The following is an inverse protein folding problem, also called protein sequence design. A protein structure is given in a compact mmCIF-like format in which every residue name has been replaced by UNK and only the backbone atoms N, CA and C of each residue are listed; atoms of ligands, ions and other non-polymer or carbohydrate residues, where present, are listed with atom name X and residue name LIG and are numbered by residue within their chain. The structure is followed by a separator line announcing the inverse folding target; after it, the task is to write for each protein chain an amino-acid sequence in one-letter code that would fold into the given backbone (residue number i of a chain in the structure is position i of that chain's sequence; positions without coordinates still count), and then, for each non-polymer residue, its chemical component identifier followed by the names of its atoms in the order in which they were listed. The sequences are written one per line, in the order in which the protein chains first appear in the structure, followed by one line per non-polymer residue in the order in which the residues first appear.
data_IF_118540634666
#
_entry.id   IF_118540634666
#
_cell.length_a   1.000
_cell.length_b   1.000
_cell.length_c   1.000
_cell.angle_alpha   90.00
_cell.angle_beta   90.00
_cell.angle_gamma   90.00
#
_symmetry.space_group_name_H-M   'P 1'
#
loop_
_entity.id
_entity.type
_entity.pdbx_description
1 polymer ?
#
# COMPACT_ATOMS: atom_id res chain seq x y z
N UNK A 1 -33.13 21.27 -22.48
CA UNK A 1 -32.11 22.10 -22.06
C UNK A 1 -31.01 21.88 -20.91
N UNK A 2 -31.54 20.93 -19.93
CA UNK A 2 -30.73 20.28 -18.69
C UNK A 2 -29.74 19.50 -19.12
N UNK A 3 -29.53 18.69 -20.03
CA UNK A 3 -28.50 18.26 -20.51
C UNK A 3 -27.50 18.44 -20.89
N UNK A 4 -27.63 19.46 -21.99
CA UNK A 4 -26.44 20.31 -22.49
C UNK A 4 -26.02 21.33 -21.45
N UNK A 5 -26.53 21.85 -20.91
CA UNK A 5 -25.55 22.46 -19.10
C UNK A 5 -24.56 21.75 -18.01
N UNK A 6 -25.03 20.37 -18.08
CA UNK A 6 -23.88 19.52 -17.25
C UNK A 6 -22.68 19.15 -18.19
N UNK A 7 -22.78 19.17 -19.43
CA UNK A 7 -21.83 18.99 -20.43
C UNK A 7 -20.88 20.26 -20.02
N UNK A 8 -21.54 21.33 -20.45
CA UNK A 8 -20.42 22.27 -20.10
C UNK A 8 -19.67 22.62 -18.78
N UNK A 9 -20.37 22.40 -17.72
CA UNK A 9 -19.79 22.52 -16.23
C UNK A 9 -18.54 21.31 -16.38
N UNK A 10 -18.84 20.04 -16.95
CA UNK A 10 -17.45 19.15 -16.69
C UNK A 10 -16.21 19.94 -17.75
N UNK A 11 -16.81 20.27 -18.73
CA UNK A 11 -15.33 20.75 -19.59
C UNK A 11 -14.88 22.03 -19.17
N UNK A 12 -15.43 23.38 -18.04
CA UNK A 12 -14.86 23.91 -17.70
C UNK A 12 -13.81 22.81 -16.36
N UNK A 13 -14.56 22.42 -15.45
CA UNK A 13 -13.84 21.55 -14.72
C UNK A 13 -12.30 21.04 -15.00
N UNK A 14 -12.51 20.29 -16.25
CA UNK A 14 -11.26 19.50 -16.85
C UNK A 14 -10.59 20.84 -17.71
N UNK A 15 -10.88 21.68 -18.14
CA UNK A 15 -10.27 23.02 -18.76
C UNK A 15 -9.08 23.81 -17.64
N UNK A 16 -9.70 24.15 -16.19
CA UNK A 16 -9.19 23.95 -15.08
C UNK A 16 -8.04 23.24 -14.83
N UNK A 17 -8.36 22.01 -14.67
CA UNK A 17 -7.63 20.86 -14.27
C UNK A 17 -6.30 20.89 -15.24
N UNK A 18 -6.51 20.86 -16.57
CA UNK A 18 -5.39 20.85 -17.44
C UNK A 18 -4.54 22.22 -17.39
N UNK A 19 -5.57 23.21 -17.15
CA UNK A 19 -4.55 24.65 -17.05
C UNK A 19 -3.51 24.84 -15.88
N UNK A 20 -4.14 24.21 -14.80
CA UNK A 20 -3.04 23.78 -13.42
C UNK A 20 -2.53 23.01 -13.90
N UNK A 21 -2.21 22.52 -14.72
CA UNK A 21 -0.88 20.48 -14.68
C UNK A 21 -0.55 21.24 -15.72
N UNK A 22 -0.41 22.08 -16.95
CA UNK A 22 0.19 23.21 -17.43
C UNK A 22 0.86 24.25 -16.72
N UNK A 23 0.61 24.74 -15.97
CA UNK A 23 0.98 25.74 -14.79
C UNK A 23 1.94 24.92 -13.90
N UNK A 24 1.95 23.59 -13.57
CA UNK A 24 2.79 22.91 -12.54
C UNK A 24 3.54 22.53 -13.29
N UNK A 25 3.72 21.88 -14.45
CA UNK A 25 4.68 21.75 -15.85
C UNK A 25 5.24 23.22 -16.76
N UNK A 26 5.27 23.81 -16.63
CA UNK A 26 6.15 25.00 -16.73
C UNK A 26 7.04 25.84 -15.68
N UNK A 27 6.93 26.04 -14.41
CA UNK A 27 7.47 26.08 -13.54
C UNK A 27 9.13 25.64 -13.87
N UNK A 28 10.15 26.20 -14.01
CA UNK A 28 11.28 25.10 -14.25
C UNK A 28 11.75 24.85 -12.91
N UNK A 29 11.49 23.69 -12.67
CA UNK A 29 12.44 22.50 -11.42
C UNK A 29 13.45 23.24 -11.44
N UNK A 30 13.84 24.38 -10.70
CA UNK A 30 14.68 24.63 -9.55
C UNK A 30 15.08 23.71 -8.89
N UNK A 31 16.53 23.41 -9.55
CA UNK A 31 17.04 22.21 -8.79
C UNK A 31 17.52 22.29 -7.41
N UNK A 32 16.37 21.53 -6.52
CA UNK A 32 17.03 22.16 -4.68
C UNK A 32 17.95 21.53 -4.52
N UNK A 33 18.62 22.32 -4.51
CA UNK A 33 20.46 22.01 -4.03
C UNK A 33 20.33 20.78 -3.15
N UNK A 34 21.17 20.01 -4.29
CA UNK A 34 21.29 18.59 -3.87
C UNK A 34 22.10 18.06 -2.07
N UNK A 35 21.32 18.10 -1.28
CA UNK A 35 21.60 17.68 0.06
C UNK A 35 22.80 17.30 -0.01
N UNK A 36 23.90 17.65 0.52
CA UNK A 36 25.22 16.81 0.72
C UNK A 36 25.60 14.98 1.21
N UNK A 37 26.53 14.63 0.39
CA UNK A 37 26.89 13.67 0.88
C UNK A 37 26.88 13.27 2.12
N UNK A 38 26.44 12.61 2.98
CA UNK A 38 26.20 12.46 4.44
C UNK A 38 27.64 11.22 5.13
N UNK A 39 28.10 12.23 5.83
CA UNK A 39 29.57 11.59 6.27
C UNK A 39 29.40 10.59 6.63
N UNK A 40 27.89 10.23 7.89
CA UNK A 40 28.07 9.40 9.09
C UNK A 40 27.76 8.05 8.13
N UNK A 41 27.76 8.34 6.92
CA UNK A 41 27.15 7.04 5.81
C UNK A 41 28.59 6.64 5.24
N UNK A 42 29.20 7.39 4.85
CA UNK A 42 30.86 6.90 4.21
C UNK A 42 31.28 6.58 5.63
N UNK A 43 31.69 7.02 6.48
CA UNK A 43 32.39 6.52 7.74
C UNK A 43 31.98 5.16 8.14
N UNK A 44 30.39 5.22 7.91
CA UNK A 44 30.00 3.69 8.47
C UNK A 44 30.90 2.29 7.48
N UNK A 45 30.59 2.85 6.03
CA UNK A 45 30.63 2.05 4.52
C UNK A 45 32.16 2.03 4.24
N UNK A 46 32.60 2.34 5.13
CA UNK A 46 34.49 2.68 4.92
C UNK A 46 35.13 1.96 6.03
N UNK A 47 34.23 2.32 7.39
CA UNK A 47 34.61 1.17 8.95
C UNK A 47 34.90 -0.18 8.39
N UNK A 48 33.99 -0.61 7.55
CA UNK A 48 33.24 -1.87 7.74
C UNK A 48 34.49 -2.84 6.10
N UNK A 49 34.70 -3.90 6.74
CA UNK A 49 35.47 -4.93 5.21
C UNK A 49 34.50 -4.91 4.24
N UNK A 50 33.18 -5.37 5.60
CA UNK A 50 31.83 -6.07 4.39
C UNK A 50 31.59 -5.26 3.59
N UNK A 51 32.17 -4.00 3.47
CA UNK A 51 31.66 -3.04 2.17
C UNK A 51 32.82 -2.24 0.72
N UNK A 52 33.66 -2.62 1.33
CA UNK A 52 35.17 -2.23 0.60
C UNK A 52 34.97 -2.86 -0.94
N UNK A 53 34.34 -3.60 -1.80
CA UNK A 53 34.17 -4.05 -2.70
C UNK A 53 33.06 -3.79 -3.36
N UNK A 54 31.88 -2.65 -2.93
CA UNK A 54 31.09 -2.28 -3.51
C UNK A 54 30.94 -0.34 -2.84
N UNK A 55 32.20 -0.19 -2.77
CA UNK A 55 32.31 1.02 -1.87
C UNK A 55 32.21 2.29 -3.30
N UNK A 56 33.15 2.13 -4.08
CA UNK A 56 33.40 2.63 -5.47
C UNK A 56 31.78 2.13 -6.27
N UNK A 57 31.15 1.79 -6.29
CA UNK A 57 30.29 0.76 -7.24
C UNK A 57 28.87 1.80 -6.31
N UNK A 58 28.57 2.40 -4.97
CA UNK A 58 27.79 2.90 -4.81
C UNK A 58 27.51 4.26 -5.36
N UNK A 59 26.36 4.39 -5.73
CA UNK A 59 25.81 5.83 -6.45
C UNK A 59 25.82 7.32 -5.28
N UNK A 60 25.78 8.53 -5.92
CA UNK A 60 26.23 9.26 -5.10
C UNK A 60 25.03 9.68 -4.29
N UNK A 61 24.21 9.48 -4.76
CA UNK A 61 22.74 9.87 -4.44
C UNK A 61 22.60 8.84 -2.98
N UNK A 62 22.97 7.74 -3.13
CA UNK A 62 22.61 6.91 -1.84
C UNK A 62 23.50 7.49 -1.31
N UNK A 63 24.52 7.82 -1.44
CA UNK A 63 24.79 8.21 0.31
C UNK A 63 24.26 9.20 0.74
N UNK A 64 23.44 10.04 0.61
CA UNK A 64 22.80 10.60 1.04
C UNK A 64 21.73 10.57 2.05
N UNK A 65 21.27 11.61 3.20
CA UNK A 65 20.25 10.78 3.81
C UNK A 65 18.68 11.59 3.23
N UNK A 66 17.95 10.97 2.95
CA UNK A 66 16.43 11.39 2.62
C UNK A 66 15.10 11.55 3.93
N UNK A 67 14.36 12.68 3.79
CA UNK A 67 13.23 11.97 4.86
C UNK A 67 12.35 11.58 4.63
N UNK A 68 12.00 10.76 3.44
CA UNK A 68 11.30 9.74 2.67
C UNK A 68 11.81 9.35 1.18
N UNK A 69 12.73 8.08 1.07
CA UNK A 69 13.21 7.94 -0.22
C UNK A 69 12.20 7.22 -0.90
N UNK A 70 12.41 7.43 -2.10
CA UNK A 70 11.47 6.94 -3.15
C UNK A 70 11.82 5.00 -3.62
N UNK A 71 13.17 4.74 -3.41
CA UNK A 71 13.77 3.00 -3.63
C UNK A 71 15.01 3.27 -2.67
N UNK A 72 14.79 1.90 -1.92
CA UNK A 72 15.77 1.27 -0.71
C UNK A 72 16.46 0.54 -1.47
N UNK A 73 18.05 -0.13 -1.20
CA UNK A 73 18.56 -1.25 -1.70
C UNK A 73 19.49 -1.68 -0.68
N UNK A 74 19.28 -3.15 -0.96
CA UNK A 74 20.49 -4.18 0.18
C UNK A 74 21.53 -4.19 0.11
N UNK A 75 22.64 -3.98 0.89
CA UNK A 75 23.78 -3.64 0.94
C UNK A 75 24.45 -4.63 1.18
N UNK A 76 24.20 -5.34 2.24
CA UNK A 76 24.41 -6.40 2.82
C UNK A 76 24.54 -8.41 2.67
N UNK A 77 25.09 -8.37 2.52
CA UNK A 77 25.41 -10.66 1.44
C UNK A 77 24.51 -11.06 2.79
N UNK A 78 24.96 -10.80 3.85
CA UNK A 78 24.69 -11.93 4.95
C UNK A 78 22.93 -11.71 5.48
N UNK A 79 22.76 -9.93 5.13
CA UNK A 79 21.41 -10.21 5.32
C UNK A 79 20.31 -10.65 4.43
N UNK A 80 21.11 -10.26 2.69
CA UNK A 80 20.04 -11.46 2.36
C UNK A 80 20.30 -12.59 2.39
N UNK A 81 21.31 -13.61 2.32
CA UNK A 81 21.11 -15.10 3.16
C UNK A 81 20.19 -15.04 4.29
N UNK A 82 20.23 -14.26 5.32
CA UNK A 82 18.92 -14.06 6.15
C UNK A 82 17.69 -13.86 5.36
N UNK A 83 17.13 -13.00 5.12
CA UNK A 83 16.26 -13.05 4.45
C UNK A 83 15.56 -14.00 3.57
N UNK A 84 16.57 -14.45 2.57
CA UNK A 84 16.17 -15.76 2.03
C UNK A 84 15.85 -17.29 2.78
N UNK A 85 16.82 -16.96 3.71
CA UNK A 85 16.60 -18.44 4.74
C UNK A 85 15.35 -18.73 5.30
N UNK A 86 14.49 -17.38 5.87
CA UNK A 86 13.04 -16.87 6.46
C UNK A 86 12.16 -16.97 5.54
N UNK A 87 12.40 -17.14 4.27
CA UNK A 87 11.11 -16.47 2.99
C UNK A 87 11.12 -18.21 2.22
N UNK A 88 12.27 -18.73 1.82
CA UNK A 88 12.52 -19.99 1.00
C UNK A 88 11.31 -20.62 0.85
N UNK A 89 11.21 -21.43 2.30
CA UNK A 89 10.19 -22.12 2.37
C UNK A 89 8.57 -21.88 2.43
N UNK A 90 8.23 -20.67 2.45
CA UNK A 90 7.16 -20.41 2.23
C UNK A 90 6.50 -19.50 0.58
N UNK A 91 7.89 -19.22 -0.41
CA UNK A 91 7.66 -19.35 -1.62
C UNK A 91 7.61 -20.09 -2.43
N UNK A 92 6.04 -20.14 -2.90
CA UNK A 92 5.66 -21.78 -3.24
C UNK A 92 6.74 -22.26 -4.82
N UNK A 93 6.36 -23.48 -4.78
CA UNK A 93 7.05 -24.21 -6.26
C UNK A 93 6.81 -23.56 -7.33
N UNK A 94 7.15 -23.81 -8.15
CA UNK A 94 7.01 -23.05 -9.90
C UNK A 94 6.07 -22.09 -10.10
N UNK A 95 5.79 -21.06 -8.44
CA UNK A 95 5.80 -20.19 -9.24
C UNK A 95 6.86 -18.92 -8.95
N UNK A 96 6.26 -17.92 -10.28
CA UNK A 96 7.29 -16.91 -10.34
C UNK A 96 7.94 -15.83 -9.31
N UNK A 97 8.88 -15.46 -9.20
CA UNK A 97 9.39 -14.50 -8.21
C UNK A 97 9.84 -13.07 -8.94
N UNK A 98 8.81 -12.00 -8.51
CA UNK A 98 9.34 -10.69 -8.63
C UNK A 98 10.61 -10.07 -7.28
N UNK A 99 11.43 -9.77 -7.92
CA UNK A 99 12.33 -9.07 -7.27
C UNK A 99 11.98 -7.45 -7.34
N UNK A 100 11.91 -6.82 -6.40
CA UNK A 100 12.12 -5.14 -6.78
C UNK A 100 12.88 -4.13 -6.28
N UNK A 101 13.44 -3.42 -7.23
CA UNK A 101 14.45 -2.52 -6.75
C UNK A 101 15.71 -3.66 -6.32
N UNK A 102 16.57 -4.66 -7.17
CA UNK A 102 17.76 -5.88 -6.47
C UNK A 102 19.07 -5.13 -6.62
N UNK A 103 19.43 -3.93 -6.83
CA UNK A 103 20.52 -3.54 -6.96
C UNK A 103 21.70 -3.81 -6.92
N UNK A 104 22.23 -4.33 -5.80
CA UNK A 104 23.87 -5.10 -6.62
C UNK A 104 23.72 -6.61 -6.06
N UNK A 105 22.07 -7.06 -6.37
CA UNK A 105 21.91 -8.17 -6.95
C UNK A 105 21.99 -9.37 -5.62
N UNK A 106 22.18 -8.88 -4.32
CA UNK A 106 22.49 -10.07 -3.61
C UNK A 106 21.46 -10.49 -3.07
N UNK A 107 20.55 -9.97 -3.26
CA UNK A 107 19.41 -11.00 -2.62
C UNK A 107 19.10 -11.85 -3.66
N UNK A 108 19.07 -11.52 -4.99
CA UNK A 108 18.57 -12.00 -6.61
C UNK A 108 19.87 -13.71 -6.51
N UNK A 109 21.47 -13.29 -5.94
CA UNK A 109 22.35 -14.55 -6.11
C UNK A 109 21.43 -15.67 -4.70
N UNK A 110 21.13 -14.97 -3.38
CA UNK A 110 20.79 -15.72 -2.74
C UNK A 110 19.42 -16.63 -3.66
N UNK A 111 18.39 -16.16 -3.78
CA UNK A 111 17.13 -16.56 -4.41
C UNK A 111 17.38 -17.77 -5.37
N UNK A 112 18.24 -17.71 -6.37
CA UNK A 112 18.77 -18.53 -7.38
C UNK A 112 19.11 -19.05 -6.94
N UNK A 113 20.31 -19.30 -5.69
CA UNK A 113 20.86 -20.32 -5.00
C UNK A 113 19.88 -21.31 -4.34
N UNK A 114 19.14 -20.48 -3.91
CA UNK A 114 17.98 -21.46 -3.17
C UNK A 114 16.86 -21.82 -3.55
N UNK A 115 16.38 -21.45 -4.51
CA UNK A 115 15.15 -22.15 -5.76
C UNK A 115 15.23 -22.24 -6.91
N UNK A 116 14.19 -23.31 -7.58
CA UNK A 116 14.53 -23.21 -8.94
C UNK A 116 13.07 -22.08 -9.62
N UNK A 117 12.61 -21.32 -9.19
CA UNK A 117 11.72 -20.89 -9.56
C UNK A 117 12.60 -19.48 -10.68
N UNK A 118 11.24 -19.10 -11.50
CA UNK A 118 11.42 -18.20 -12.45
C UNK A 118 11.86 -16.65 -11.81
N UNK A 119 12.43 -15.85 -12.30
CA UNK A 119 13.08 -14.82 -11.47
C UNK A 119 12.45 -13.81 -12.28
N UNK A 120 11.97 -12.39 -11.79
CA UNK A 120 11.69 -11.56 -12.85
C UNK A 120 12.33 -10.14 -11.89
N UNK A 121 13.74 -9.31 -12.35
CA UNK A 121 13.77 -8.13 -11.69
C UNK A 121 13.44 -7.35 -12.04
N UNK A 122 13.23 -6.68 -11.30
CA UNK A 122 12.60 -4.89 -11.85
C UNK A 122 13.30 -3.97 -10.74
N UNK A 123 14.14 -3.12 -11.84
CA UNK A 123 15.20 -2.13 -11.21
C UNK A 123 14.42 -0.55 -11.81
N UNK A 124 14.56 0.23 -11.03
CA UNK A 124 14.48 1.54 -11.59
C UNK A 124 16.04 2.69 -11.38
N UNK A 125 17.46 1.89 -11.04
CA UNK A 125 17.93 2.72 -11.49
C UNK A 125 19.33 2.29 -12.43
N UNK A 126 19.27 2.90 -13.79
CA UNK A 126 20.11 2.57 -14.55
C UNK A 126 21.71 2.26 -13.74
N UNK A 127 22.19 2.16 -12.64
CA UNK A 127 23.48 2.29 -12.11
C UNK A 127 23.78 0.95 -11.83
N UNK A 128 23.23 0.11 -11.55
CA UNK A 128 22.62 -1.34 -11.96
C UNK A 128 22.60 -2.35 -12.71
N UNK A 129 22.18 -1.81 -13.73
CA UNK A 129 21.67 -2.22 -14.98
C UNK A 129 22.95 -3.68 -15.38
N UNK A 130 24.04 -3.09 -15.53
CA UNK A 130 25.37 -4.08 -15.91
C UNK A 130 25.24 -5.29 -15.42
N UNK A 131 24.99 -5.41 -14.23
CA UNK A 131 25.49 -6.20 -12.81
C UNK A 131 23.91 -7.17 -13.03
N UNK A 132 22.94 -6.94 -13.29
CA UNK A 132 21.79 -7.56 -13.09
C UNK A 132 21.78 -8.44 -14.70
N UNK A 133 22.16 -7.26 -15.82
CA UNK A 133 22.03 -7.83 -17.15
C UNK A 133 23.53 -9.16 -17.00
N UNK A 134 24.60 -9.01 -16.52
CA UNK A 134 25.36 -10.16 -16.43
C UNK A 134 24.62 -11.22 -15.43
N UNK A 135 23.94 -10.97 -14.58
CA UNK A 135 23.32 -11.97 -13.88
C UNK A 135 22.16 -12.80 -14.83
N UNK A 136 21.14 -12.25 -15.51
CA UNK A 136 21.01 -12.43 -16.91
C UNK A 136 21.19 -13.71 -17.68
N UNK A 137 22.39 -12.76 -18.04
CA UNK A 137 23.34 -13.61 -19.20
C UNK A 137 23.48 -14.74 -18.40
N UNK A 138 24.23 -14.94 -17.32
CA UNK A 138 24.63 -16.02 -16.44
C UNK A 138 23.38 -17.12 -16.25
N UNK A 139 21.87 -16.48 -16.26
CA UNK A 139 20.78 -17.41 -16.09
C UNK A 139 19.64 -17.15 -16.73
N UNK A 140 20.06 -17.67 -18.36
CA UNK A 140 18.84 -16.60 -19.19
C UNK A 140 17.59 -17.04 -19.19
N UNK A 141 17.65 -18.97 -19.08
CA UNK A 141 16.47 -19.51 -18.78
C UNK A 141 15.40 -19.11 -17.83
N UNK A 142 16.30 -18.70 -16.28
CA UNK A 142 15.49 -18.63 -15.22
C UNK A 142 15.77 -16.85 -14.88
N UNK A 143 16.20 -15.53 -15.21
CA UNK A 143 16.28 -14.75 -15.10
C UNK A 143 15.88 -13.57 -15.90
N UNK A 144 14.71 -12.91 -15.98
CA UNK A 144 14.26 -12.17 -16.65
C UNK A 144 14.29 -10.38 -16.05
N UNK A 145 15.51 -9.51 -16.49
CA UNK A 145 15.39 -8.01 -16.00
C UNK A 145 14.88 -7.48 -17.18
N UNK A 146 13.91 -6.17 -16.30
CA UNK A 146 13.51 -5.10 -16.97
C UNK A 146 13.80 -4.12 -16.02
N UNK A 147 14.53 -2.88 -17.13
CA UNK A 147 14.15 -1.35 -15.91
C UNK A 147 13.36 -0.86 -16.14
N UNK A 148 12.32 -0.61 -14.82
CA UNK A 148 11.12 -0.06 -14.31
C UNK A 148 10.40 0.02 -13.13
N UNK A 149 9.80 0.68 -12.90
CA UNK A 149 9.29 1.13 -11.81
C UNK A 149 8.08 0.09 -11.13
N UNK A 150 8.00 -0.93 -10.73
CA UNK A 150 7.23 -2.15 -10.28
C UNK A 150 6.54 -1.32 -8.94
N UNK A 151 7.01 -0.68 -7.92
CA UNK A 151 6.26 -0.49 -6.77
C UNK A 151 5.63 0.52 -7.36
N UNK A 152 6.20 1.68 -8.31
CA UNK A 152 5.09 2.65 -8.90
C UNK A 152 4.30 2.70 -9.56
N UNK A 153 3.66 1.19 -10.32
CA UNK A 153 2.93 0.53 -10.63
C UNK A 153 1.31 1.69 -10.83
N UNK A 154 1.00 2.01 -9.70
CA UNK A 154 -0.15 2.46 -9.26
C UNK A 154 -0.13 4.14 -9.76
N UNK A 155 1.40 5.32 -10.66
CA UNK A 155 0.93 5.94 -11.30
C UNK A 155 1.42 5.18 -12.80
N UNK A 156 1.30 4.76 -13.16
CA UNK A 156 0.97 3.97 -14.64
C UNK A 156 -0.70 3.48 -14.46
N UNK A 157 -1.02 2.76 -13.19
CA UNK A 157 -2.22 2.59 -13.40
C UNK A 157 -2.91 3.97 -13.42
N UNK A 158 -2.77 4.95 -12.70
CA UNK A 158 -3.33 6.30 -12.86
C UNK A 158 -3.70 6.79 -14.40
N UNK A 159 -2.96 7.04 -15.05
CA UNK A 159 -2.28 6.86 -16.25
C UNK A 159 -3.11 6.55 -17.35
N UNK A 160 -2.94 5.07 -17.16
CA UNK A 160 -4.11 4.35 -18.12
C UNK A 160 -5.59 4.17 -17.89
N UNK A 161 -6.03 4.87 -16.71
CA UNK A 161 -7.51 4.79 -16.25
C UNK A 161 -7.88 6.42 -17.17
N UNK A 162 -6.95 7.23 -17.54
CA UNK A 162 -7.34 8.47 -18.16
C UNK A 162 -6.75 8.76 -19.17
N UNK A 163 -6.27 7.97 -20.20
CA UNK A 163 -5.77 7.91 -21.36
C UNK A 163 -6.21 6.70 -22.23
N UNK A 164 -6.75 5.30 -21.40
CA UNK A 164 -6.97 3.96 -21.57
C UNK A 164 -5.57 3.51 -22.61
N UNK A 165 -4.69 4.06 -22.12
CA UNK A 165 -3.07 3.24 -22.28
C UNK A 165 -3.28 1.81 -21.23
N UNK A 166 -1.98 1.14 -22.12
CA UNK A 166 -1.63 -0.69 -21.81
C UNK A 166 -0.29 -0.74 -20.98
N UNK A 167 0.05 0.50 -19.93
CA UNK A 167 1.52 0.71 -19.37
C UNK A 167 1.42 -0.34 -18.17
N UNK A 168 0.40 -0.86 -17.57
CA UNK A 168 0.25 -1.44 -16.56
C UNK A 168 0.56 -2.84 -17.58
N UNK A 169 0.12 -3.25 -18.63
CA UNK A 169 0.33 -4.61 -18.95
C UNK A 169 2.04 -4.67 -19.61
N UNK A 170 2.39 -3.37 -20.40
CA UNK A 170 4.14 -3.42 -21.00
C UNK A 170 4.73 -3.83 -19.24
N UNK A 171 4.25 -3.32 -18.77
CA UNK A 171 5.23 -3.63 -17.57
C UNK A 171 5.25 -5.10 -16.66
N UNK A 172 3.94 -5.15 -16.79
CA UNK A 172 4.31 -6.62 -16.05
C UNK A 172 4.70 -7.37 -17.68
N UNK A 173 4.38 -7.84 -18.74
CA UNK A 173 5.04 -8.76 -19.60
C UNK A 173 3.97 -9.73 -19.54
N UNK A 174 5.19 -10.68 -19.38
CA UNK A 174 4.93 -12.55 -19.10
C UNK A 174 4.30 -12.72 -17.48
N UNK A 175 4.52 -11.48 -16.80
CA UNK A 175 3.88 -11.61 -15.11
C UNK A 175 2.16 -11.92 -15.31
N UNK A 176 2.03 -10.74 -16.35
CA UNK A 176 0.27 -10.55 -17.12
C UNK A 176 -0.36 -11.52 -16.63
N UNK A 177 -1.50 -11.68 -15.73
CA UNK A 177 -2.25 -12.84 -15.95
C UNK A 177 -3.57 -12.42 -15.27
N UNK A 178 -5.04 -13.46 -16.49
CA UNK A 178 -6.36 -13.47 -16.01
C UNK A 178 -6.57 -14.39 -14.72
N UNK A 179 -5.91 -14.78 -14.37
CA UNK A 179 -5.94 -16.44 -13.64
C UNK A 179 -5.45 -15.33 -12.26
N UNK A 180 -6.73 -15.44 -11.86
CA UNK A 180 -6.82 -14.27 -9.92
C UNK A 180 -6.23 -15.35 -8.88
N UNK A 181 -6.18 -16.64 -9.37
CA UNK A 181 -5.98 -17.50 -8.47
C UNK A 181 -4.24 -17.70 -8.43
N UNK A 182 -3.86 -17.26 -10.02
CA UNK A 182 -2.04 -17.37 -9.50
C UNK A 182 -1.27 -16.61 -8.77
N UNK A 183 -0.37 -17.63 -8.44
CA UNK A 183 0.31 -16.97 -7.09
C UNK A 183 1.44 -16.51 -7.92
N UNK A 184 2.21 -15.31 -6.85
CA UNK A 184 3.54 -15.10 -7.48
C UNK A 184 3.82 -14.59 -6.13
N UNK A 185 5.27 -14.42 -5.69
CA UNK A 185 5.68 -14.01 -5.28
C UNK A 185 6.90 -12.67 -5.26
N UNK A 186 6.30 -11.59 -4.33
CA UNK A 186 7.12 -10.41 -4.62
C UNK A 186 7.99 -10.32 -3.37
N UNK A 187 9.61 -10.03 -3.61
CA UNK A 187 10.49 -9.49 -2.91
C UNK A 187 10.87 -8.33 -3.05
N UNK A 188 11.48 -7.82 -1.98
CA UNK A 188 12.18 -6.16 -2.06
C UNK A 188 12.23 -5.52 -0.79
N UNK A 189 12.65 -4.66 -1.07
CA UNK A 189 12.26 -3.60 0.42
C UNK A 189 11.87 -2.34 -0.04
N UNK A 190 10.40 -1.66 0.50
CA UNK A 190 9.63 -1.25 0.41
C UNK A 190 9.63 -0.30 1.40
N UNK A 191 10.31 1.07 0.54
CA UNK A 191 10.28 2.43 1.85
C UNK A 191 8.98 3.08 2.14
N UNK A 192 7.62 2.61 1.11
CA UNK A 192 6.76 3.55 1.17
C UNK A 192 5.48 2.76 1.11
N UNK A 193 4.71 2.76 1.47
CA UNK A 193 2.83 2.11 2.12
C UNK A 193 2.37 2.29 0.44
N UNK A 194 2.96 3.02 -0.22
CA UNK A 194 2.14 3.65 -1.84
C UNK A 194 1.72 2.24 -2.43
N UNK A 195 2.22 1.33 -2.60
CA UNK A 195 1.91 -0.27 -3.58
C UNK A 195 1.02 -1.20 -2.48
N UNK A 196 1.04 -1.20 -1.74
CA UNK A 196 -0.10 -1.88 -0.57
C UNK A 196 -1.32 -0.87 -1.07
N UNK A 197 -1.55 0.23 -0.52
CA UNK A 197 -2.38 0.97 -0.91
C UNK A 197 -2.44 0.55 -2.27
N UNK A 198 -2.29 0.69 -3.34
CA UNK A 198 -2.12 0.19 -4.78
C UNK A 198 -3.33 -1.01 -5.04
N UNK A 199 -2.78 -2.15 -4.32
CA UNK A 199 -3.07 -3.29 -3.71
C UNK A 199 -4.77 -3.13 -3.35
N UNK A 200 -4.47 -2.53 -2.35
CA UNK A 200 -5.92 -2.55 -1.61
C UNK A 200 -7.37 -1.64 -2.22
N UNK A 201 -6.58 -0.23 -3.26
CA UNK A 201 -7.36 0.00 -4.27
C UNK A 201 -7.59 -0.54 -5.42
N UNK A 202 -6.99 -1.69 -5.82
CA UNK A 202 -7.40 -2.73 -6.89
C UNK A 202 -8.77 -3.55 -6.51
N UNK A 203 -7.99 -4.39 -5.39
CA UNK A 203 -9.21 -5.13 -4.55
C UNK A 203 -10.29 -4.52 -4.24
N UNK A 204 -10.40 -3.47 -3.64
CA UNK A 204 -11.81 -2.82 -3.18
C UNK A 204 -12.32 -2.36 -4.42
N UNK A 205 -12.37 -1.51 -5.70
CA UNK A 205 -12.79 -1.13 -6.62
C UNK A 205 -12.63 -2.19 -8.04
N UNK A 206 -12.85 -3.06 -7.81
CA UNK A 206 -11.91 -4.22 -8.83
C UNK A 206 -11.57 -4.01 -9.99
N UNK A 207 -10.75 -3.02 -10.00
CA UNK A 207 -9.84 -1.99 -11.53
C UNK A 207 -9.23 -3.80 -11.85
N UNK A 208 -9.49 -3.64 -13.17
CA UNK A 208 -9.12 -4.88 -14.06
C UNK A 208 -7.62 -5.03 -14.41
N UNK A 209 -6.86 -3.39 -13.44
CA UNK A 209 -5.28 -3.73 -14.15
C UNK A 209 -4.67 -4.44 -12.69
N UNK A 210 -5.67 -5.17 -12.03
CA UNK A 210 -4.36 -5.96 -11.22
C UNK A 210 -4.80 -7.57 -12.33
N UNK A 211 -3.37 -7.48 -12.96
CA UNK A 211 -2.92 -8.45 -14.02
C UNK A 211 -1.98 -9.67 -13.28
N UNK A 212 -1.36 -8.81 -12.23
CA UNK A 212 -0.75 -9.39 -11.06
C UNK A 212 -1.23 -11.13 -10.36
N UNK A 213 -2.60 -11.38 -10.47
CA UNK A 213 -3.31 -12.60 -9.43
C UNK A 213 -3.04 -12.31 -8.06
N UNK A 214 -3.09 -13.66 -7.55
CA UNK A 214 -2.72 -13.82 -5.96
C UNK A 214 -1.32 -13.48 -5.55
N UNK A 215 -0.93 -12.37 -4.99
CA UNK A 215 0.45 -12.23 -5.31
C UNK A 215 1.23 -12.14 -3.32
N UNK A 216 1.74 -13.04 -3.05
CA UNK A 216 2.63 -13.01 -1.50
C UNK A 216 3.95 -11.77 -1.50
N UNK A 217 3.66 -11.18 -0.53
CA UNK A 217 4.58 -10.23 -0.57
C UNK A 217 5.69 -10.60 0.38
N UNK A 218 6.98 -10.59 0.05
CA UNK A 218 8.27 -10.85 1.54
C UNK A 218 8.99 -9.56 1.53
N UNK A 219 8.28 -8.29 2.01
CA UNK A 219 8.69 -6.75 2.11
C UNK A 219 8.77 -6.42 3.03
N UNK A 220 10.86 -5.89 2.90
CA UNK A 220 11.61 -5.38 3.94
C UNK A 220 11.04 -4.01 4.51
N UNK A 221 10.45 -3.27 5.32
CA UNK A 221 9.46 -2.39 5.53
C UNK A 221 10.58 -1.49 6.48
N UNK A 222 10.34 -0.46 6.98
CA UNK A 222 10.49 0.65 8.28
C UNK A 222 9.45 0.23 9.28
N UNK A 223 9.54 0.22 10.41
CA UNK A 223 8.71 -0.45 11.37
C UNK A 223 7.59 0.38 11.80
N UNK A 224 7.88 2.14 11.36
CA UNK A 224 6.95 2.48 11.65
C UNK A 224 5.46 2.47 10.60
N UNK A 225 6.08 2.31 9.20
CA UNK A 225 4.83 1.63 8.16
C UNK A 225 4.63 0.43 8.42
N UNK A 226 5.21 -1.01 9.01
CA UNK A 226 4.07 -2.07 9.66
C UNK A 226 3.37 -1.47 10.39
N UNK A 227 3.87 -0.62 11.66
CA UNK A 227 2.96 -0.14 12.92
C UNK A 227 1.52 0.47 12.26
N UNK A 228 2.00 1.10 11.34
CA UNK A 228 0.86 2.30 10.76
C UNK A 228 -0.01 1.08 10.63
N UNK A 229 0.48 0.02 9.65
CA UNK A 229 -0.76 -0.97 9.16
C UNK A 229 -1.62 -1.71 9.86
N UNK A 230 -0.80 -1.69 11.35
CA UNK A 230 -1.43 -3.47 11.87
C UNK A 230 -1.74 -2.80 13.27
N UNK A 231 -1.28 -1.41 13.68
CA UNK A 231 -1.53 -1.26 15.06
C UNK A 231 -3.24 -1.39 15.23
N UNK A 232 -3.05 -2.40 15.92
CA UNK A 232 -4.45 -2.60 16.85
C UNK A 232 -5.15 -1.18 18.11
N UNK A 233 -4.08 -0.28 18.33
CA UNK A 233 -4.50 0.52 19.04
C UNK A 233 -5.57 2.02 17.90
N UNK A 234 -5.91 1.19 16.96
CA UNK A 234 -6.61 2.41 15.98
C UNK A 234 -7.82 3.00 16.14
N UNK A 235 -8.15 2.47 17.23
CA UNK A 235 -9.51 3.20 18.45
C UNK A 235 -8.89 4.51 19.07
N UNK A 236 -7.47 4.76 18.96
CA UNK A 236 -6.78 5.70 19.71
C UNK A 236 -6.47 6.75 18.58
N UNK A 237 -6.12 6.81 17.38
CA UNK A 237 -5.14 7.39 16.34
C UNK A 237 -6.42 7.66 15.51
N UNK A 238 -6.55 8.76 15.38
CA UNK A 238 -7.41 9.29 13.98
C UNK A 238 -7.30 8.72 12.60
N UNK A 239 -8.32 7.59 12.50
CA UNK A 239 -8.60 7.73 11.31
C UNK A 239 -8.17 7.20 10.26
N UNK A 240 -7.93 5.76 9.24
CA UNK A 240 -7.07 5.84 8.67
C UNK A 240 -8.12 4.45 8.42
N UNK A 241 -8.81 4.83 6.54
CA UNK A 241 -9.34 3.94 6.49
C UNK A 241 -8.50 2.63 5.99
N UNK A 242 -7.25 3.12 5.29
CA UNK A 242 -6.03 2.21 5.04
C UNK A 242 -5.95 1.14 6.17
N UNK A 243 -5.11 1.38 7.33
CA UNK A 243 -5.40 0.50 8.19
C UNK A 243 -6.64 -0.61 8.16
N UNK A 244 -7.30 -0.15 8.25
CA UNK A 244 -9.00 -1.02 9.05
C UNK A 244 -8.85 -1.79 7.69
N UNK A 245 -8.86 -1.34 6.21
CA UNK A 245 -8.80 -2.70 5.36
C UNK A 245 -7.99 -3.17 4.89
N UNK A 246 -6.31 -3.04 5.36
CA UNK A 246 -5.34 -3.41 5.56
C UNK A 246 -5.39 -4.94 6.20
N UNK A 247 -6.07 -4.87 7.66
CA UNK A 247 -6.28 -5.67 8.37
C UNK A 247 -7.06 -6.58 7.39
N UNK A 248 -8.55 -5.97 7.22
CA UNK A 248 -9.43 -7.10 7.26
C UNK A 248 -9.35 -7.70 5.73
N UNK A 249 -8.40 -7.64 4.68
CA UNK A 249 -8.18 -8.06 3.23
C UNK A 249 -6.84 -8.98 3.85
N UNK A 250 -5.86 -8.43 4.27
CA UNK A 250 -4.52 -9.34 4.21
C UNK A 250 -4.61 -9.95 5.57
N UNK A 251 -3.81 -11.30 5.52
CA UNK A 251 -3.38 -11.48 6.71
C UNK A 251 -1.67 -11.17 6.44
N UNK A 252 -1.07 -10.73 7.78
CA UNK A 252 0.32 -10.43 7.89
C UNK A 252 1.13 -10.32 8.86
N UNK A 253 2.55 -11.38 8.62
CA UNK A 253 3.27 -11.67 9.72
C UNK A 253 4.42 -11.22 9.42
N UNK A 254 5.27 -10.33 10.82
CA UNK A 254 6.90 -10.22 11.01
C UNK A 254 7.36 -11.57 11.11
N UNK A 255 8.24 -11.83 9.66
CA UNK A 255 9.36 -12.84 9.80
C UNK A 255 10.47 -12.69 10.78
N UNK A 256 11.37 -12.09 10.41
CA UNK A 256 12.28 -11.31 10.91
C UNK A 256 12.60 -10.02 11.31
N UNK A 257 13.75 -9.48 12.12
CA UNK A 257 13.80 -7.95 11.86
C UNK A 257 15.66 -8.10 11.38
N UNK A 258 16.08 -7.21 10.61
CA UNK A 258 17.42 -6.82 9.94
C UNK A 258 17.58 -5.27 9.87
N UNK A 259 18.66 -5.41 10.03
CA UNK A 259 19.48 -3.54 10.55
C UNK A 259 19.27 -3.02 9.41
N UNK A 260 18.76 -1.85 9.68
CA UNK A 260 18.45 -0.76 9.28
C UNK A 260 19.49 -0.83 8.18
N UNK A 261 20.68 -0.22 8.65
CA UNK A 261 22.04 0.62 8.05
C UNK A 261 22.11 -0.30 7.07
N UNK A 262 22.00 -1.66 6.74
CA UNK A 262 22.53 -2.66 5.71
C UNK A 262 21.44 -2.27 4.67
N UNK A 263 20.45 -1.27 4.47
CA UNK A 263 20.20 -0.62 3.31
C UNK A 263 20.12 0.87 2.97
N UNK A 264 20.80 1.09 2.26
CA UNK A 264 20.54 2.52 1.15
C UNK A 264 19.67 3.48 0.31
N UNK A 265 18.85 4.29 0.27
CA UNK A 265 19.82 5.50 1.26
C UNK A 265 19.32 5.57 2.96
N UNK A 266 19.79 5.90 4.01
CA UNK A 266 19.71 6.36 4.92
C UNK A 266 18.50 7.46 5.18
N UNK A 267 17.22 7.03 6.32
CA UNK A 267 16.46 7.91 6.41
C UNK A 267 16.97 8.83 7.56
N UNK A 268 16.62 10.56 7.67
CA UNK A 268 16.82 11.00 8.67
C UNK A 268 15.86 10.80 9.99
N UNK A 269 16.70 10.68 11.39
CA UNK A 269 15.91 10.03 12.57
C UNK A 269 15.06 10.77 12.40
N UNK A 270 13.76 10.59 12.65
CA UNK A 270 12.55 11.52 12.91
C UNK A 270 12.34 11.08 14.24
N UNK A 271 13.01 11.79 15.52
CA UNK A 271 12.69 11.54 16.74
C UNK A 271 11.28 12.10 16.75
N UNK A 272 10.39 11.27 16.97
CA UNK A 272 8.96 11.19 17.45
C UNK A 272 8.86 10.91 18.66
N UNK A 273 8.90 11.34 20.03
CA UNK A 273 9.24 10.94 21.37
C UNK A 273 7.72 9.85 21.96
N UNK A 274 6.96 9.33 21.06
CA UNK A 274 6.05 9.10 21.30
C UNK A 274 5.84 7.19 21.24
N UNK A 275 7.02 6.76 20.48
CA UNK A 275 6.90 4.95 20.40
C UNK A 275 8.19 4.76 20.99
N UNK A 276 7.48 3.88 22.19
CA UNK A 276 8.61 3.17 22.99
C UNK A 276 8.54 2.06 22.23
N UNK A 277 8.09 1.47 21.16
CA UNK A 277 8.10 -0.17 20.88
C UNK A 277 8.23 0.21 19.56
N UNK A 278 8.49 1.13 18.74
CA UNK A 278 9.59 1.02 17.34
C UNK A 278 11.29 0.88 17.75
N UNK A 279 11.92 -0.44 17.08
CA UNK A 279 13.14 -0.43 17.37
C UNK A 279 13.31 0.43 15.94
N UNK A 280 13.92 1.54 15.68
CA UNK A 280 14.48 2.48 15.36
C UNK A 280 15.95 1.69 13.69
N UNK A 281 16.34 1.17 14.81
CA UNK A 281 17.43 0.46 14.09
C UNK A 281 17.23 -0.66 13.48
N UNK A 282 15.87 -1.17 13.18
CA UNK A 282 15.85 -2.22 12.08
C UNK A 282 14.12 -1.76 10.99
N UNK A 283 14.28 -3.07 10.28
CA UNK A 283 13.49 -2.83 9.34
C UNK A 283 12.81 -4.17 9.49
N UNK A 284 11.44 -4.44 9.07
CA UNK A 284 10.99 -5.70 9.27
C UNK A 284 10.26 -6.27 7.64
N UNK A 285 10.93 -7.35 7.84
CA UNK A 285 10.00 -8.88 7.36
C UNK A 285 9.58 -8.68 7.07
N UNK A 286 8.51 -8.69 6.20
CA UNK A 286 7.35 -8.78 6.56
C UNK A 286 6.46 -10.06 5.44
N UNK A 287 5.77 -10.72 5.73
CA UNK A 287 4.73 -11.41 4.99
C UNK A 287 3.68 -11.02 5.28
N UNK A 288 3.02 -10.53 3.42
CA UNK A 288 1.89 -10.13 3.38
C UNK A 288 0.90 -10.82 2.73
N UNK A 289 -0.36 -11.40 2.83
CA UNK A 289 -1.14 -12.55 1.35
C UNK A 289 -2.70 -11.71 1.72
N UNK A 290 -2.87 -11.90 0.50
CA UNK A 290 -4.28 -11.80 0.35
C UNK A 290 -5.02 -12.78 1.36
N UNK A 291 -6.28 -12.61 2.31
CA UNK A 291 -7.16 -13.50 2.85
C UNK A 291 -7.87 -14.12 1.72
N UNK A 292 -7.76 -15.73 2.57
CA UNK A 292 -8.68 -16.28 1.36
C UNK A 292 -10.30 -16.05 1.30
N UNK A 293 -10.29 -15.48 2.64
CA UNK A 293 -12.21 -15.11 2.58
C UNK A 293 -12.09 -13.11 3.05
N UNK A 294 -12.76 -12.73 1.58
CA UNK A 294 -12.98 -11.06 2.15
C UNK A 294 -13.84 -11.03 3.20
N UNK A 295 -13.73 -9.96 3.34
CA UNK A 295 -14.60 -9.33 4.58
C UNK A 295 -16.22 -8.90 4.23
N UNK A 296 -16.20 -8.82 2.94
CA UNK A 296 -18.11 -9.19 2.44
C UNK A 296 -17.52 -9.10 0.91
N UNK A 297 -18.96 -9.91 0.44
CA UNK A 297 -19.02 -9.67 -1.05
C UNK A 297 -18.50 -8.76 -1.95
N UNK A 298 -17.38 -8.84 -3.37
CA UNK A 298 -16.94 -8.30 -3.57
C UNK A 298 -17.71 -7.08 -4.15
N UNK A 299 -18.96 -7.23 -4.62
CA UNK A 299 -19.94 -5.80 -4.88
C UNK A 299 -20.30 -4.80 -3.74
N UNK A 300 -19.54 -5.00 -2.27
CA UNK A 300 -19.75 -4.35 -1.19
C UNK A 300 -18.22 -3.53 -0.80
N UNK A 301 -16.91 -3.98 -1.29
CA UNK A 301 -16.34 -3.66 -1.20
C UNK A 301 -16.12 -2.01 -1.14
N UNK A 302 -16.18 -1.57 -2.04
CA UNK A 302 -16.36 -0.23 -2.50
C UNK A 302 -17.46 0.71 -1.52
N UNK A 303 -18.22 0.26 -0.85
CA UNK A 303 -18.99 0.59 0.39
C UNK A 303 -18.94 0.75 1.95
N UNK A 304 -17.46 -1.32 1.75
CA UNK A 304 -17.16 -1.03 2.96
C UNK A 304 -15.89 -0.03 3.30
N UNK A 305 -15.27 0.65 2.04
CA UNK A 305 -14.18 1.31 1.72
C UNK A 305 -14.94 2.85 2.44
N UNK A 306 -16.14 3.14 1.78
CA UNK A 306 -16.51 4.27 1.99
C UNK A 306 -17.00 4.42 3.41
N UNK A 307 -17.73 3.23 4.17
CA UNK A 307 -18.38 3.09 5.83
C UNK A 307 -17.16 3.64 6.49
N UNK A 308 -15.87 3.41 6.23
CA UNK A 308 -14.89 3.30 6.90
C UNK A 308 -14.18 4.55 7.05
N UNK A 309 -13.98 5.35 5.48
CA UNK A 309 -13.73 6.63 5.55
C UNK A 309 -14.65 7.79 6.06
N UNK A 310 -15.74 7.64 5.93
CA UNK A 310 -16.71 8.50 6.46
C UNK A 310 -17.65 8.56 8.03
N UNK A 311 -17.51 7.17 8.39
CA UNK A 311 -18.31 6.88 9.56
C UNK A 311 -17.70 6.47 10.80
N UNK A 312 -15.91 6.28 10.25
CA UNK A 312 -15.09 6.07 11.26
C UNK A 312 -13.87 6.70 11.63
N UNK A 313 -14.37 8.09 11.31
CA UNK A 313 -14.00 9.44 10.86
C UNK A 313 -13.52 10.15 12.30
N UNK A 314 -14.08 10.07 13.01
CA UNK A 314 -14.05 11.27 14.13
C UNK A 314 -14.22 10.33 15.81
N UNK A 315 -13.34 10.24 16.33
CA UNK A 315 -13.40 8.98 17.52
C UNK A 315 -14.60 9.34 18.26
N UNK A 316 -15.29 10.50 18.19
CA UNK A 316 -16.68 10.81 18.85
C UNK A 316 -18.12 10.63 17.91
N UNK A 317 -17.50 9.82 17.15
CA UNK A 317 -18.96 9.80 15.80
C UNK A 317 -19.75 8.40 16.78
N UNK A 318 -20.96 8.83 16.97
CA UNK A 318 -21.93 7.83 17.53
C UNK A 318 -22.28 7.16 16.41
N UNK A 319 -22.57 5.47 16.43
CA UNK A 319 -23.12 4.64 15.94
C UNK A 319 -24.45 4.78 15.44
N UNK A 320 -25.18 4.81 16.23
CA UNK A 320 -26.58 4.92 15.98
C UNK A 320 -27.08 6.16 15.44
N UNK A 321 -26.73 7.53 15.84
CA UNK A 321 -27.50 8.59 15.46
C UNK A 321 -26.56 8.82 13.62
N UNK A 322 -25.55 8.83 13.54
CA UNK A 322 -24.99 8.37 12.72
C UNK A 322 -25.73 7.11 11.60
N UNK A 323 -25.71 6.18 11.33
CA UNK A 323 -26.65 5.14 10.83
C UNK A 323 -28.20 5.64 10.06
N UNK A 324 -28.67 6.42 11.39
CA UNK A 324 -29.95 6.93 10.90
C UNK A 324 -29.92 7.60 10.47
N UNK A 325 -29.41 8.67 9.75
CA UNK A 325 -29.19 9.84 8.88
C UNK A 325 -29.06 9.16 7.24
N UNK A 326 -28.77 7.72 7.21
CA UNK A 326 -29.25 7.01 6.17
C UNK A 326 -29.97 6.21 5.94
N UNK A 327 -30.63 4.97 7.26
CA UNK A 327 -31.80 4.63 7.63
C UNK A 327 -32.61 4.89 8.64
N UNK A 328 -33.45 6.14 8.69
CA UNK A 328 -34.32 6.22 9.67
C UNK A 328 -34.76 4.70 10.91
N UNK A 329 -34.61 4.93 11.81
CA UNK A 329 -35.32 3.54 12.54
C UNK A 329 -34.78 2.10 12.95
N UNK A 330 -32.93 2.72 12.20
CA UNK A 330 -31.90 1.51 12.12
C UNK A 330 -31.73 1.14 13.46
N UNK A 331 -31.88 2.13 14.41
CA UNK A 331 -31.06 2.26 15.79
C UNK A 331 -32.27 1.01 16.75
N UNK A 332 -32.92 1.21 16.96
CA UNK A 332 -34.04 0.19 17.15
C UNK A 332 -33.25 -0.99 17.58
N UNK A 333 -33.14 -1.97 15.72
CA UNK A 333 -32.52 -3.13 15.26
C UNK A 333 -30.86 -3.30 16.32
N UNK A 334 -30.13 -2.36 16.16
CA UNK A 334 -28.73 -1.81 16.88
C UNK A 334 -29.07 -2.60 18.10
N UNK A 335 -30.31 -1.70 19.09
CA UNK A 335 -30.25 -1.70 20.05
C UNK A 335 -30.88 -3.30 21.16
N UNK A 336 -31.75 -3.43 19.96
CA UNK A 336 -32.65 -4.66 20.71
C UNK A 336 -31.87 -6.51 20.23
N UNK A 337 -30.80 -6.16 19.25
CA UNK A 337 -29.51 -7.00 18.86
C UNK A 337 -30.19 -8.16 18.25
N UNK A 338 -31.59 -7.77 17.30
CA UNK A 338 -32.14 -8.38 16.13
C UNK A 338 -31.61 -9.01 15.52
N UNK A 339 -30.98 -10.23 15.45
CA UNK A 339 -29.42 -11.14 14.93
C UNK A 339 -29.75 -10.77 13.26
N UNK A 340 -28.67 -10.91 12.23
CA UNK A 340 -28.92 -10.61 11.04
C UNK A 340 -28.85 -12.49 10.21
N UNK A 341 -29.24 -11.96 9.24
CA UNK A 341 -29.64 -13.20 8.66
C UNK A 341 -28.42 -14.34 8.62
N UNK A 342 -28.66 -15.77 9.16
CA UNK A 342 -27.18 -16.64 9.29
C UNK A 342 -26.94 -16.88 7.74
N UNK A 343 -26.64 -16.09 7.07
CA UNK A 343 -25.79 -16.73 5.90
C UNK A 343 -24.30 -15.76 5.63
N UNK A 344 -24.26 -15.02 6.84
CA UNK A 344 -23.09 -13.89 7.10
C UNK A 344 -21.95 -14.67 7.30
N UNK A 345 -21.15 -15.36 6.27
CA UNK A 345 -19.92 -15.96 6.66
C UNK A 345 -19.13 -14.96 5.93
N UNK A 346 -17.61 -14.37 6.73
CA UNK A 346 -17.53 -15.42 7.49
C UNK A 346 -18.30 -15.10 9.15
N UNK A 347 -18.58 -15.79 9.82
CA UNK A 347 -19.01 -15.32 11.45
C UNK A 347 -18.99 -13.73 11.94
N UNK A 348 -20.32 -13.15 12.28
CA UNK A 348 -19.93 -11.64 12.94
C UNK A 348 -19.64 -11.68 14.15
N UNK A 349 -18.79 -10.91 14.65
CA UNK A 349 -18.59 -10.82 15.59
C UNK A 349 -19.62 -10.27 16.56
N UNK A 350 -19.80 -10.57 17.54
CA UNK A 350 -20.63 -10.31 18.80
C UNK A 350 -20.51 -8.49 18.90
N UNK A 351 -21.72 -7.97 18.54
CA UNK A 351 -21.84 -6.61 19.10
C UNK A 351 -21.78 -6.14 20.98
N UNK A 352 -21.30 -5.66 21.42
CA UNK A 352 -21.58 -5.05 22.57
C UNK A 352 -23.04 -4.51 22.88
N UNK A 353 -23.54 -4.26 24.01
CA UNK A 353 -25.09 -3.95 24.10
C UNK A 353 -25.22 -2.11 23.87
N UNK A 354 -25.21 -1.97 22.59
CA UNK A 354 -25.45 -0.64 22.20
C UNK A 354 -26.21 0.09 22.39
N UNK A 355 -26.11 1.25 22.33
CA UNK A 355 -27.32 2.69 22.75
C UNK A 355 -26.74 3.59 21.97
N UNK A 356 -27.58 4.80 21.91
CA UNK A 356 -27.36 6.18 21.62
C UNK A 356 -26.07 7.08 21.73
N UNK A 357 -25.47 6.53 22.70
CA UNK A 357 -24.11 7.09 23.13
C UNK A 357 -22.67 6.37 22.53
N UNK A 358 -23.30 4.94 22.06
CA UNK A 358 -22.25 4.36 21.99
C UNK A 358 -21.33 5.13 20.76
N UNK A 359 -20.27 4.83 20.43
CA UNK A 359 -18.92 5.47 19.57
C UNK A 359 -18.72 4.47 18.78
N UNK A 360 -18.40 4.74 17.22
CA UNK A 360 -17.34 3.98 16.50
C UNK A 360 -15.54 3.31 17.21
N UNK A 361 -15.10 4.70 17.92
CA UNK A 361 -14.28 4.09 19.11
C UNK A 361 -14.54 3.08 19.79
N UNK A 362 -15.83 2.30 20.10
CA UNK A 362 -15.63 1.93 21.17
C UNK A 362 -15.26 0.40 21.27
N UNK A 363 -16.04 0.26 19.29
CA UNK A 363 -15.93 -0.82 18.71
C UNK A 363 -14.74 -1.08 18.18
N UNK A 364 -14.59 -2.69 18.28
CA UNK A 364 -13.50 -3.33 17.80
C UNK A 364 -13.21 -3.44 15.89
N UNK A 365 -11.93 -3.77 15.41
CA UNK A 365 -12.38 -3.56 14.03
C UNK A 365 -13.64 -4.72 13.38
N UNK A 366 -13.49 -5.98 13.70
CA UNK A 366 -14.30 -6.79 13.43
C UNK A 366 -15.80 -6.60 14.10
N UNK A 367 -16.00 -5.92 15.30
CA UNK A 367 -17.50 -4.91 14.95
C UNK A 367 -17.95 -4.26 14.23
N UNK A 368 -17.03 -3.18 14.14
CA UNK A 368 -17.32 -2.26 12.84
C UNK A 368 -17.58 -3.17 11.54
N UNK A 369 -17.06 -4.19 11.30
CA UNK A 369 -17.39 -4.93 10.36
C UNK A 369 -18.60 -5.55 10.67
N UNK A 370 -18.81 -5.94 12.07
CA UNK A 370 -20.42 -6.60 11.94
C UNK A 370 -21.32 -5.41 11.89
N UNK A 371 -21.51 -4.08 12.05
CA UNK A 371 -22.38 -3.27 11.87
C UNK A 371 -22.43 -2.69 9.99
N UNK A 372 -20.99 -2.68 9.69
CA UNK A 372 -21.37 -2.50 8.23
C UNK A 372 -22.28 -3.69 7.51
N UNK A 373 -21.88 -4.78 8.19
CA UNK A 373 -22.93 -6.03 7.29
C UNK A 373 -24.00 -5.93 7.32
N UNK A 374 -24.59 -6.01 9.34
CA UNK A 374 -25.78 -5.35 9.69
C UNK A 374 -26.36 -4.16 8.52
N UNK A 375 -25.88 -3.25 8.48
CA UNK A 375 -26.50 -2.08 7.48
C UNK A 375 -26.74 -2.14 6.25
N UNK A 376 -25.93 -3.05 5.74
CA UNK A 376 -25.99 -3.33 3.98
C UNK A 376 -26.66 -4.67 3.77
N UNK A 377 -27.28 -5.29 4.63
CA UNK A 377 -28.35 -6.35 4.69
C UNK A 377 -30.13 -5.85 5.06
N UNK A 378 -29.85 -4.69 5.95
CA UNK A 378 -31.39 -4.30 5.72
C UNK A 378 -32.05 -4.01 4.47
N UNK A 379 -33.58 -4.39 4.45
CA UNK A 379 -33.85 -4.00 3.01
C UNK A 379 -34.16 -2.54 3.01
N UNK A 380 -33.84 -1.90 3.63
CA UNK A 380 -34.26 -0.01 3.01
C UNK A 380 -32.36 0.32 2.64
N UNK A 381 -31.52 -0.42 2.70
CA UNK A 381 -30.46 0.08 2.44
C UNK A 381 -30.22 0.00 0.66
N UNK A 382 -31.02 -0.77 0.34
CA UNK A 382 -30.74 -0.46 -0.95
C UNK A 382 -31.51 1.33 -1.76
N UNK A 383 -32.74 1.09 -1.02
CA UNK A 383 -33.07 2.81 -1.28
C UNK A 383 -32.61 3.99 -0.47
N UNK A 384 -31.96 3.58 -0.03
CA UNK A 384 -30.85 4.57 0.95
C UNK A 384 -30.46 5.64 0.13
N UNK A 385 -29.44 6.78 0.45
CA UNK A 385 -28.69 7.40 -0.35
C UNK A 385 -26.74 6.90 0.18
N UNK A 386 -26.76 6.25 0.52
CA UNK A 386 -25.57 5.52 0.89
C UNK A 386 -24.74 5.36 0.01
N UNK A 387 -24.81 4.60 -1.49
CA UNK A 387 -24.38 3.98 -2.81
C UNK A 387 -24.28 5.21 -3.66
N UNK A 388 -25.20 6.48 -3.59
CA UNK A 388 -24.77 7.01 -4.61
C UNK A 388 -24.02 8.30 -3.72
N UNK A 389 -23.83 8.31 -2.29
CA UNK A 389 -22.98 9.37 -1.78
C UNK A 389 -21.68 8.71 -1.77
N UNK A 390 -21.60 7.56 -1.85
CA UNK A 390 -20.17 6.37 -1.88
C UNK A 390 -19.72 7.44 -3.82
N UNK A 391 -20.52 6.98 -4.92
CA UNK A 391 -20.30 7.00 -5.93
C UNK A 391 -19.85 8.34 -6.47
N UNK A 392 -20.51 9.18 -5.47
CA UNK A 392 -20.00 10.86 -5.58
C UNK A 392 -18.64 11.14 -5.05
N UNK A 393 -18.23 10.48 -4.46
CA UNK A 393 -16.75 10.52 -3.43
C UNK A 393 -15.93 10.23 -4.36
N UNK A 394 -15.98 9.10 -5.01
CA UNK A 394 -14.52 8.66 -5.91
C UNK A 394 -14.28 9.68 -6.70
N UNK A 395 -14.72 10.45 -8.04
CA UNK A 395 -13.65 11.63 -8.10
C UNK A 395 -13.03 12.43 -7.72
N UNK A 396 -13.25 12.95 -6.40
CA UNK A 396 -12.66 13.17 -5.35
C UNK A 396 -11.12 12.36 -4.69
N UNK A 397 -11.35 11.12 -4.56
CA UNK A 397 -10.85 10.15 -4.53
C UNK A 397 -9.70 10.21 -5.78
N UNK A 398 -10.22 10.10 -6.42
CA UNK A 398 -8.89 10.04 -7.95
C UNK A 398 -7.86 10.91 -7.77
N UNK A 399 -8.39 12.28 -7.41
CA UNK A 399 -7.27 13.26 -7.40
C UNK A 399 -6.95 13.76 -5.95
N UNK A 400 -6.75 12.92 -4.81
CA UNK A 400 -6.43 12.81 -4.04
C UNK A 400 -5.16 11.74 -3.78
N UNK A 401 -5.10 10.46 -4.62
CA UNK A 401 -4.18 9.84 -5.27
C UNK A 401 -2.50 10.74 -5.78
N UNK A 402 -2.97 11.52 -6.22
CA UNK A 402 -1.66 12.76 -6.41
C UNK A 402 -0.96 13.26 -5.56
N UNK A 403 -1.86 13.65 -4.50
CA UNK A 403 -0.70 14.05 -2.89
C UNK A 403 -0.23 13.33 -2.41
N UNK A 404 -0.19 12.00 -2.75
CA UNK A 404 0.13 10.78 -1.96
C UNK A 404 1.92 10.86 -1.73
N UNK A 405 2.29 11.89 -2.26
CA UNK A 405 3.70 12.56 -2.00
C UNK A 405 4.04 12.85 -0.77
N UNK A 406 3.15 13.36 0.02
CA UNK A 406 2.77 14.13 1.16
C UNK A 406 4.05 13.11 2.43
N UNK A 407 4.58 13.56 3.08
CA UNK A 407 4.90 12.62 4.16
C UNK A 407 4.27 12.48 5.16
N UNK A 408 3.53 11.38 5.64
CA UNK A 408 2.95 11.18 6.86
C UNK A 408 2.38 12.31 7.82
N UNK A 409 3.28 12.80 7.93
CA UNK A 409 3.28 14.01 8.91
C UNK A 409 2.70 14.95 8.50
N UNK A 410 2.39 15.36 6.83
CA UNK A 410 1.84 16.39 6.14
C UNK A 410 0.15 16.62 6.24
N UNK A 411 -0.29 15.30 6.67
CA UNK A 411 -1.97 14.93 6.23
C UNK A 411 -3.04 15.65 7.08
N UNK A 412 -2.59 16.01 7.88
CA UNK A 412 -2.95 17.13 9.63
C UNK A 412 -3.49 17.99 9.46
N UNK A 413 -3.01 18.79 8.54
CA UNK A 413 -3.63 20.38 8.64
C UNK A 413 -4.97 20.65 7.17
N UNK A 414 -4.95 19.87 6.71
CA UNK A 414 -6.28 20.79 5.99
C UNK A 414 -7.48 20.33 5.70
N UNK A 415 -8.08 19.76 6.74
CA UNK A 415 -9.44 19.68 7.05
C UNK A 415 -10.49 20.19 8.29
N UNK A 416 -10.17 21.40 8.99
CA UNK A 416 -10.55 22.27 10.17
C UNK A 416 -11.60 23.12 10.08
N UNK A 417 -11.94 23.31 8.15
CA UNK A 417 -12.78 24.31 8.10
C UNK A 417 -13.50 23.48 6.98
N UNK A 418 -14.82 22.84 6.74
CA UNK A 418 -16.21 22.97 6.52
C UNK A 418 -17.55 22.33 7.80
#
# INVERSE_FOLDING_TARGET
MLVTLTIFKTNRLLLRLLLRYQHKLKKPVEEKPSSPISQEVKNYLESSEDYKEILDKIPKHLLKKYKAPETMYLINKKTATQIVSNIKNKIEKNSPIVEVNPGFGYLTKELLSARNNNLFLYEVSNHFTKGLEEIQASHPERVSFKLDDFFGMWKLAFKDKMDDGNRISNLLGDLATDDKDRKLSIVGAMPSISFVKHLINTIVFHNTTSQLGKPDLFIVMPGQHYEFLTDATIQLNKHKSLPALFQLLFDFKVLDKVPKVHFLPWTHSTVTKKSNVIDEHCMYLVNIKLKDTLPCPPRHLPLLWYFFKTHTFSNSTRVIPKLEQWIPGCGVRLITGQEPPADLTPAPAPLPHMNIFTQFSDLTLQQKLTVFRRFVSWPEFEQCGFRSAMENSLPKFATQLDDARAPLDDVDEELDDV
#
